data_IF_837326700499
#
_entry.id   IF_837326700499
#
_cell.length_a   1.000
_cell.length_b   1.000
_cell.length_c   1.000
_cell.angle_alpha   90.00
_cell.angle_beta   90.00
_cell.angle_gamma   90.00
#
_symmetry.space_group_name_H-M   'P 1'
#
loop_
_entity.id
_entity.type
_entity.pdbx_description
1 polymer ?
#
# COMPACT_ATOMS: atom_id res chain seq x y z
N UNK A 1 -34.43 12.78 36.45
CA UNK A 1 -33.31 12.56 35.31
C UNK A 1 -33.35 11.65 35.04
N UNK A 2 -33.09 12.03 33.63
CA UNK A 2 -32.88 11.96 32.09
C UNK A 2 -31.54 10.32 31.67
N UNK A 3 -31.92 9.69 31.21
CA UNK A 3 -30.82 8.59 30.68
C UNK A 3 -30.48 8.77 29.78
N UNK A 4 -29.16 9.22 29.66
CA UNK A 4 -28.59 9.73 28.66
C UNK A 4 -27.87 8.43 27.66
N UNK A 5 -28.12 8.25 26.47
CA UNK A 5 -28.31 7.58 25.81
C UNK A 5 -26.96 7.30 25.24
N UNK A 6 -26.62 5.76 25.26
CA UNK A 6 -25.60 4.98 24.25
C UNK A 6 -25.31 5.09 22.99
N UNK A 7 -23.63 6.07 23.27
CA UNK A 7 -23.29 6.46 22.11
C UNK A 7 -23.41 5.32 20.93
N UNK A 8 -24.46 5.28 19.60
CA UNK A 8 -23.93 4.54 18.62
C UNK A 8 -22.73 4.62 18.51
N UNK A 9 -21.86 3.61 18.79
CA UNK A 9 -20.49 3.21 17.57
C UNK A 9 -20.57 3.26 15.68
N UNK A 10 -20.93 4.33 15.50
CA UNK A 10 -20.92 4.90 14.09
C UNK A 10 -19.23 5.69 13.26
N UNK A 11 -19.01 4.54 12.90
CA UNK A 11 -17.85 4.82 12.05
C UNK A 11 -16.87 3.71 12.16
N UNK A 12 -17.37 2.33 11.21
CA UNK A 12 -15.78 1.42 10.59
C UNK A 12 -15.15 2.62 9.99
N UNK A 13 -14.01 2.77 10.61
CA UNK A 13 -12.94 3.23 10.35
C UNK A 13 -12.51 2.10 9.01
N UNK A 14 -12.60 2.66 8.05
CA UNK A 14 -12.25 2.46 6.62
C UNK A 14 -10.43 1.51 6.53
N UNK A 15 -11.21 0.02 6.88
CA UNK A 15 -9.70 -0.66 7.31
C UNK A 15 -8.82 -0.32 6.05
N UNK A 16 -7.41 0.11 6.51
CA UNK A 16 -6.13 0.04 5.73
C UNK A 16 -5.20 -1.07 5.47
N UNK A 17 -6.14 -2.40 5.59
CA UNK A 17 -5.54 -3.16 5.77
C UNK A 17 -6.53 -4.48 4.64
N UNK A 18 -5.41 -4.67 3.13
CA UNK A 18 -6.32 -5.61 2.71
C UNK A 18 -5.89 -7.30 3.36
N UNK A 19 -6.85 -7.93 3.42
CA UNK A 19 -6.79 -9.59 4.30
C UNK A 19 -6.40 -10.13 3.21
N UNK A 20 -4.97 -11.03 2.73
CA UNK A 20 -5.00 -11.57 1.48
C UNK A 20 -5.68 -13.21 1.52
N UNK A 21 -6.93 -13.33 1.66
CA UNK A 21 -7.54 -14.60 1.56
C UNK A 21 -7.73 -15.19 0.72
N UNK A 22 -6.60 -16.53 -0.18
CA UNK A 22 -7.23 -17.62 -0.44
C UNK A 22 -6.47 -18.07 -2.00
N UNK A 23 -5.79 -16.96 -2.67
CA UNK A 23 -5.51 -17.06 -3.78
C UNK A 23 -4.25 -17.38 -4.28
N UNK A 24 -2.84 -16.13 -3.37
CA UNK A 24 -1.85 -15.83 -3.36
C UNK A 24 -0.65 -17.19 -2.87
N UNK A 25 0.29 -17.33 -3.67
CA UNK A 25 1.06 -18.48 -2.91
C UNK A 25 1.36 -18.38 -1.72
N UNK A 26 1.40 -19.43 -1.09
CA UNK A 26 1.39 -19.55 0.43
C UNK A 26 2.61 -19.27 1.66
N UNK A 27 3.44 -18.32 0.67
CA UNK A 27 4.29 -18.07 0.88
C UNK A 27 4.87 -16.45 1.24
N UNK A 28 3.58 -15.55 0.71
CA UNK A 28 3.40 -14.12 0.74
C UNK A 28 1.95 -13.86 1.86
N UNK A 29 2.20 -14.81 3.11
CA UNK A 29 1.06 -14.31 3.97
C UNK A 29 1.51 -13.08 4.87
N UNK A 30 1.10 -12.30 4.85
CA UNK A 30 0.92 -11.06 5.92
C UNK A 30 -0.10 -10.08 5.77
N UNK A 31 -0.13 -9.06 6.71
CA UNK A 31 -0.80 -7.71 6.89
C UNK A 31 -0.11 -6.82 5.07
N UNK A 32 -0.76 -6.80 4.24
CA UNK A 32 -1.01 -5.65 3.36
C UNK A 32 -1.24 -4.37 3.74
N UNK A 33 0.08 -3.49 3.48
CA UNK A 33 -0.01 -1.82 3.99
C UNK A 33 -0.23 -1.56 2.38
N UNK A 34 -0.47 -0.13 2.85
CA UNK A 34 -0.31 1.12 1.59
C UNK A 34 0.87 1.13 0.84
N UNK A 35 1.59 1.19 0.06
CA UNK A 35 2.89 1.46 -0.81
C UNK A 35 3.05 2.69 -0.20
N UNK A 36 2.82 3.89 -0.02
CA UNK A 36 2.85 5.11 0.77
C UNK A 36 2.56 4.80 2.19
N UNK A 37 2.44 3.79 3.04
CA UNK A 37 2.75 3.67 4.14
C UNK A 37 4.00 2.64 4.62
N UNK A 38 4.92 2.23 3.57
CA UNK A 38 5.82 0.91 3.63
C UNK A 38 6.89 1.70 4.42
N UNK A 39 7.17 2.87 3.78
CA UNK A 39 8.47 3.80 4.56
C UNK A 39 8.17 3.56 6.11
N UNK A 40 7.06 4.05 6.86
CA UNK A 40 7.03 3.70 8.38
C UNK A 40 7.05 2.92 8.81
N UNK A 41 7.19 1.52 8.59
CA UNK A 41 7.25 0.21 8.80
C UNK A 41 8.56 -0.52 8.63
N UNK A 42 9.28 0.12 7.63
CA UNK A 42 10.35 -0.15 7.20
C UNK A 42 11.28 0.51 7.94
N UNK A 43 11.08 1.29 8.40
CA UNK A 43 12.37 2.89 9.32
C UNK A 43 11.84 1.85 10.57
N UNK A 44 10.72 1.71 11.21
CA UNK A 44 10.61 1.07 12.27
C UNK A 44 11.36 -0.27 12.98
N UNK A 45 11.07 -1.01 11.81
CA UNK A 45 12.28 -2.32 11.59
C UNK A 45 13.82 -2.17 11.87
N UNK A 46 13.90 -1.16 11.08
CA UNK A 46 15.45 -0.92 10.92
C UNK A 46 15.60 0.13 10.07
N UNK A 47 16.76 0.23 9.71
CA UNK A 47 17.36 1.71 8.98
C UNK A 47 17.91 1.57 8.03
N UNK A 48 18.80 -0.18 8.08
CA UNK A 48 18.78 -1.20 6.78
C UNK A 48 17.64 -1.37 6.24
N UNK A 49 17.21 -1.77 6.54
CA UNK A 49 16.01 -2.45 5.85
C UNK A 49 14.86 -1.61 4.99
N UNK A 50 14.83 -0.19 5.62
CA UNK A 50 14.26 0.85 5.01
C UNK A 50 14.90 1.42 3.49
N UNK A 51 16.06 1.21 3.77
CA UNK A 51 17.35 1.24 2.45
C UNK A 51 16.90 0.59 0.94
N UNK A 52 16.88 -0.94 1.61
CA UNK A 52 16.46 -2.13 0.81
C UNK A 52 15.02 -1.65 0.16
N UNK A 53 13.57 -1.75 0.95
CA UNK A 53 12.63 -1.49 0.99
C UNK A 53 12.53 -0.19 -0.36
N UNK A 54 13.15 1.05 0.26
CA UNK A 54 13.26 1.96 -1.09
C UNK A 54 13.77 1.27 -2.30
N UNK A 55 15.11 0.50 -2.65
CA UNK A 55 15.42 0.42 -3.52
C UNK A 55 14.49 -0.42 -4.25
N UNK A 56 13.53 -1.08 -3.73
CA UNK A 56 12.25 -2.02 -4.22
C UNK A 56 11.36 -0.93 -4.88
N UNK A 57 11.13 0.08 -4.00
CA UNK A 57 9.75 0.46 -4.85
C UNK A 57 10.66 1.53 -5.94
N UNK A 58 12.15 2.21 -5.70
CA UNK A 58 12.59 2.80 -7.03
C UNK A 58 12.70 1.81 -8.10
N UNK A 59 12.86 0.62 -7.97
CA UNK A 59 12.73 -0.56 -8.90
C UNK A 59 11.11 -0.58 -9.49
N UNK A 60 10.54 -0.19 -9.37
CA UNK A 60 8.92 -0.63 -9.23
C UNK A 60 8.47 0.78 -10.11
N UNK A 61 8.94 1.62 -9.28
CA UNK A 61 8.63 2.89 -10.03
C UNK A 61 9.17 3.25 -11.79
N UNK A 62 10.38 2.56 -11.79
CA UNK A 62 11.24 2.80 -13.02
C UNK A 62 10.66 1.84 -13.86
N UNK A 63 10.19 0.81 -13.38
CA UNK A 63 9.19 -0.13 -14.75
C UNK A 63 8.04 0.48 -15.25
N UNK A 64 7.54 1.00 -14.21
CA UNK A 64 6.25 1.71 -14.54
C UNK A 64 6.26 2.95 -15.73
N UNK A 65 7.22 3.45 -15.66
CA UNK A 65 7.71 4.77 -16.49
C UNK A 65 8.57 3.61 -17.84
N UNK A 66 8.81 2.92 -17.91
CA UNK A 66 9.44 1.97 -18.56
C UNK A 66 8.30 1.05 -19.89
N UNK A 67 7.49 0.82 -19.21
CA UNK A 67 6.06 0.42 -19.65
C UNK A 67 5.40 1.60 -20.40
N UNK A 68 5.42 2.17 -19.99
CA UNK A 68 4.74 3.83 -20.75
C UNK A 68 5.37 4.33 -21.77
N UNK A 69 6.44 4.05 -21.74
CA UNK A 69 7.21 4.47 -22.81
C UNK A 69 7.32 3.60 -24.22
N UNK A 70 6.90 2.22 -23.82
CA UNK A 70 6.64 1.05 -24.25
C UNK A 70 5.40 1.40 -25.56
N UNK A 71 4.23 1.71 -24.85
CA UNK A 71 3.02 2.07 -24.69
C UNK A 71 3.01 3.32 -25.83
N UNK A 72 4.04 4.07 -25.67
CA UNK A 72 3.98 5.61 -26.07
C UNK A 72 3.20 6.38 -25.38
N UNK A 73 2.62 6.02 -24.27
CA UNK A 73 1.65 6.92 -23.45
C UNK A 73 2.24 7.93 -22.46
N UNK A 74 2.05 9.35 -22.47
CA UNK A 74 2.54 10.36 -21.63
C UNK A 74 2.41 9.65 -20.45
N UNK A 75 3.76 10.26 -19.43
CA UNK A 75 4.10 9.65 -17.93
C UNK A 75 3.06 10.60 -17.24
N UNK A 76 2.27 10.35 -17.35
CA UNK A 76 0.79 10.72 -15.97
C UNK A 76 0.58 9.90 -15.37
N UNK A 77 -0.32 10.45 -14.28
CA UNK A 77 -0.60 9.66 -13.00
C UNK A 77 -1.85 8.36 -13.48
N UNK A 78 -2.80 9.56 -14.61
CA UNK A 78 -3.83 8.71 -14.64
C UNK A 78 -3.61 7.68 -15.78
N UNK A 79 -2.30 7.59 -16.57
CA UNK A 79 -2.25 6.53 -17.05
C UNK A 79 -1.00 5.25 -16.43
N UNK A 80 -0.35 5.77 -15.39
CA UNK A 80 0.24 4.93 -14.61
C UNK A 80 -0.23 3.86 -13.38
N UNK A 81 -1.80 4.79 -13.12
CA UNK A 81 -2.53 3.89 -12.92
C UNK A 81 -2.94 2.13 -13.20
N UNK A 82 -2.56 2.11 -14.82
CA UNK A 82 -3.16 0.96 -15.77
C UNK A 82 -2.23 -0.38 -15.24
N UNK A 83 -0.55 0.15 -14.50
CA UNK A 83 0.69 -0.31 -14.73
C UNK A 83 1.29 -0.98 -13.37
#
# INVERSE_FOLDING_TARGET
>A
MKEYGRAKSGSTSKQTFYELTKAFMNEFKGICIHPDLVHFVAEWCSVKYAFYVKYIMDSIDKKVHEKLDEEELEDTVENAKHF
#
